data_IF_690574956853
#
_entry.id   IF_690574956853
#
_cell.length_a   1.000
_cell.length_b   1.000
_cell.length_c   1.000
_cell.angle_alpha   90.00
_cell.angle_beta   90.00
_cell.angle_gamma   90.00
#
_symmetry.space_group_name_H-M   'P 1'
#
loop_
_entity.id
_entity.type
_entity.pdbx_description
1 polymer ?
#
# COMPACT_ATOMS: atom_id res chain seq x y z
N UNK A 1 -36.73 6.76 -19.36
CA UNK A 1 -36.12 7.03 -18.22
C UNK A 1 -35.02 6.22 -17.69
N UNK A 2 -36.08 5.34 -17.19
CA UNK A 2 -35.46 3.79 -16.76
C UNK A 2 -34.77 2.76 -17.72
N UNK A 3 -35.49 3.19 -18.97
CA UNK A 3 -34.47 2.56 -20.52
C UNK A 3 -32.93 2.64 -20.32
N UNK A 4 -32.71 4.72 -20.08
CA UNK A 4 -31.29 4.72 -19.68
C UNK A 4 -30.30 4.56 -19.02
N UNK A 5 -31.09 4.35 -17.49
CA UNK A 5 -30.27 3.71 -16.78
C UNK A 5 -30.47 2.10 -16.91
N UNK A 6 -30.95 1.36 -17.04
CA UNK A 6 -30.96 -0.09 -17.48
C UNK A 6 -30.07 -0.41 -18.05
N UNK A 7 -29.79 0.81 -19.59
CA UNK A 7 -28.72 0.45 -20.41
C UNK A 7 -27.10 0.31 -19.90
N UNK A 8 -27.28 1.75 -19.35
CA UNK A 8 -26.27 2.43 -18.44
C UNK A 8 -25.33 1.45 -17.61
N UNK A 9 -26.25 0.59 -16.94
CA UNK A 9 -25.69 -0.72 -15.96
C UNK A 9 -25.63 -2.20 -16.41
N UNK A 10 -26.11 -2.41 -17.59
CA UNK A 10 -25.69 -3.63 -18.72
C UNK A 10 -24.15 -2.73 -19.43
N UNK A 11 -23.88 -1.83 -19.37
CA UNK A 11 -23.16 -1.51 -20.17
C UNK A 11 -21.65 -1.10 -18.93
N UNK A 12 -22.47 -0.80 -17.69
CA UNK A 12 -21.09 -1.27 -16.68
C UNK A 12 -20.95 -2.58 -17.02
N UNK A 13 -21.70 -3.55 -17.00
CA UNK A 13 -21.43 -5.06 -16.49
C UNK A 13 -20.49 -6.07 -17.62
N UNK A 14 -20.66 -4.90 -18.99
CA UNK A 14 -20.29 -5.15 -20.00
C UNK A 14 -18.54 -4.97 -19.50
N UNK A 15 -18.56 -3.49 -19.58
CA UNK A 15 -16.92 -3.00 -19.44
C UNK A 15 -16.15 -3.86 -18.28
N UNK A 16 -16.72 -4.44 -17.23
CA UNK A 16 -16.54 -4.78 -15.95
C UNK A 16 -15.79 -5.86 -16.65
N UNK A 17 -16.63 -7.04 -17.72
CA UNK A 17 -16.10 -8.19 -18.52
C UNK A 17 -14.86 -8.16 -19.02
N UNK A 18 -15.05 -7.04 -19.96
CA UNK A 18 -14.09 -6.89 -20.71
C UNK A 18 -12.69 -6.38 -19.96
N UNK A 19 -12.53 -5.87 -18.96
CA UNK A 19 -11.32 -5.67 -18.19
C UNK A 19 -11.05 -6.61 -17.29
N UNK A 20 -12.17 -7.73 -16.78
CA UNK A 20 -11.64 -9.34 -16.68
C UNK A 20 -11.08 -10.28 -17.38
N UNK A 21 -11.36 -9.93 -19.02
CA UNK A 21 -10.92 -10.98 -20.21
C UNK A 21 -9.70 -10.48 -20.42
N UNK A 22 -8.74 -9.46 -20.16
CA UNK A 22 -7.75 -9.41 -20.09
C UNK A 22 -6.73 -9.81 -19.15
N UNK A 23 -7.46 -10.37 -18.23
CA UNK A 23 -6.15 -10.86 -17.22
C UNK A 23 -5.58 -11.97 -18.04
N UNK A 24 -5.86 -12.59 -19.14
CA UNK A 24 -5.12 -14.01 -19.82
C UNK A 24 -4.09 -13.37 -20.67
N UNK A 25 -4.43 -12.28 -21.24
CA UNK A 25 -3.40 -11.36 -21.86
C UNK A 25 -2.23 -11.00 -21.20
N UNK A 26 -2.71 -10.51 -19.95
CA UNK A 26 -1.24 -9.71 -19.24
C UNK A 26 -0.77 -10.91 -18.05
N UNK A 27 -1.42 -12.35 -18.10
CA UNK A 27 -0.58 -13.51 -17.82
C UNK A 27 0.61 -14.00 -18.73
N UNK A 28 -0.18 -13.85 -20.06
CA UNK A 28 0.95 -14.75 -21.11
C UNK A 28 1.79 -13.27 -21.67
N UNK A 29 1.90 -12.72 -21.13
CA UNK A 29 3.22 -10.90 -21.64
C UNK A 29 3.74 -10.82 -20.26
N UNK A 30 3.64 -11.19 -18.99
CA UNK A 30 3.96 -11.52 -17.60
C UNK A 30 5.05 -12.97 -17.90
N UNK A 31 4.61 -13.69 -18.66
CA UNK A 31 5.26 -14.82 -19.01
C UNK A 31 6.30 -14.82 -20.15
N UNK A 32 5.89 -14.13 -20.96
CA UNK A 32 7.07 -13.80 -22.07
C UNK A 32 7.93 -13.06 -21.36
N UNK A 33 7.67 -11.87 -20.95
CA UNK A 33 8.83 -11.00 -19.82
C UNK A 33 9.68 -11.65 -18.96
N UNK A 34 9.34 -12.71 -18.35
CA UNK A 34 10.23 -13.88 -17.43
C UNK A 34 10.88 -14.92 -18.01
N UNK A 35 10.64 -15.32 -19.29
CA UNK A 35 11.26 -15.60 -20.46
C UNK A 35 11.92 -14.94 -20.54
N UNK A 36 12.77 -13.67 -20.68
CA UNK A 36 13.94 -12.75 -21.27
C UNK A 36 14.92 -13.41 -20.34
N UNK A 37 14.81 -14.14 -18.99
CA UNK A 37 15.64 -14.62 -17.76
C UNK A 37 16.29 -12.89 -17.36
N UNK A 38 14.72 -12.22 -17.28
CA UNK A 38 15.47 -10.35 -16.13
C UNK A 38 16.38 -10.68 -14.91
N UNK A 39 15.91 -11.87 -14.42
CA UNK A 39 16.52 -11.95 -12.60
C UNK A 39 18.46 -12.70 -13.18
N UNK A 40 18.34 -13.70 -13.94
CA UNK A 40 20.20 -13.43 -14.08
C UNK A 40 20.79 -12.28 -14.78
N UNK A 41 20.23 -11.71 -15.49
CA UNK A 41 20.67 -10.64 -16.39
C UNK A 41 20.31 -8.90 -15.31
N UNK A 42 19.70 -8.67 -14.26
CA UNK A 42 18.90 -7.71 -13.99
C UNK A 42 20.43 -6.94 -13.77
N UNK A 43 20.83 -5.73 -14.01
CA UNK A 43 22.18 -4.84 -13.60
C UNK A 43 21.40 -3.59 -13.34
N UNK A 44 21.01 -3.07 -11.45
CA UNK A 44 20.78 -2.30 -11.28
C UNK A 44 20.75 -1.04 -11.59
N UNK A 45 22.80 -0.63 -12.34
CA UNK A 45 22.85 0.68 -12.46
C UNK A 45 22.92 0.91 -14.04
N UNK A 46 21.54 0.02 -14.49
CA UNK A 46 21.66 -0.10 -16.76
C UNK A 46 20.10 0.44 -15.97
N UNK A 47 19.44 1.65 -17.13
CA UNK A 47 18.18 2.08 -16.54
C UNK A 47 17.35 1.10 -17.61
N UNK A 48 17.52 0.35 -18.21
CA UNK A 48 16.61 -0.35 -18.85
C UNK A 48 16.03 -1.52 -18.58
N UNK A 49 17.05 -1.95 -17.39
CA UNK A 49 16.97 -3.23 -16.65
C UNK A 49 15.36 -2.90 -15.73
N UNK A 50 15.39 -1.48 -14.96
CA UNK A 50 14.71 -0.86 -13.92
C UNK A 50 13.27 -0.85 -14.90
N UNK A 51 13.59 0.05 -16.30
CA UNK A 51 12.08 0.21 -17.36
C UNK A 51 11.46 -1.05 -17.43
N UNK A 52 12.40 -2.22 -17.48
CA UNK A 52 12.05 -3.62 -17.76
C UNK A 52 11.24 -4.48 -16.26
N UNK A 53 11.69 -4.72 -15.34
CA UNK A 53 11.38 -5.11 -14.15
C UNK A 53 10.14 -4.24 -13.48
N UNK A 54 10.15 -2.98 -13.84
CA UNK A 54 8.67 -2.00 -13.21
C UNK A 54 8.00 -2.62 -14.52
N UNK A 55 7.98 -2.63 -15.40
CA UNK A 55 6.79 -2.86 -16.43
C UNK A 55 6.38 -4.51 -15.99
N UNK A 56 6.88 -5.21 -15.84
CA UNK A 56 6.77 -6.82 -15.61
C UNK A 56 5.67 -6.68 -14.00
N UNK A 57 6.54 -6.07 -13.15
CA UNK A 57 5.80 -5.75 -11.70
C UNK A 57 4.22 -4.85 -11.88
N UNK A 58 4.51 -4.10 -13.08
CA UNK A 58 3.10 -2.92 -13.25
C UNK A 58 1.93 -4.20 -13.61
N UNK A 59 2.19 -4.96 -14.94
CA UNK A 59 1.61 -6.13 -15.27
C UNK A 59 0.85 -7.10 -14.24
N UNK A 60 1.72 -7.43 -13.08
CA UNK A 60 1.67 -8.25 -12.14
C UNK A 60 0.32 -7.81 -11.11
N UNK A 61 0.98 -6.06 -11.14
CA UNK A 61 -0.21 -5.67 -10.20
C UNK A 61 -1.74 -5.17 -11.17
N UNK A 62 -1.78 -4.78 -12.47
CA UNK A 62 -2.89 -5.12 -13.29
C UNK A 62 -3.57 -6.73 -13.64
N UNK A 63 -2.92 -7.43 -13.01
CA UNK A 63 -3.39 -8.92 -12.93
C UNK A 63 -4.53 -9.20 -11.85
N UNK A 64 -3.63 -8.69 -10.84
CA UNK A 64 -4.34 -8.61 -9.19
C UNK A 64 -5.65 -7.65 -9.05
N UNK A 65 -5.08 -6.33 -10.05
CA UNK A 65 -6.79 -5.66 -10.07
C UNK A 65 -7.63 -6.13 -11.07
N UNK A 66 -7.21 -7.01 -12.04
CA UNK A 66 -8.49 -7.62 -12.64
C UNK A 66 -8.75 -8.79 -12.08
N UNK A 67 -8.07 -9.36 -11.34
CA UNK A 67 -8.72 -10.28 -10.34
C UNK A 67 -9.61 -10.14 -9.12
N UNK A 68 -9.58 -9.05 -8.46
CA UNK A 68 -9.92 -8.90 -7.56
C UNK A 68 -11.50 -7.60 -7.43
N UNK A 69 -10.87 -6.89 -8.38
CA UNK A 69 -11.50 -5.07 -8.12
C UNK A 69 -12.85 -5.27 -9.26
N UNK A 70 -13.19 -6.22 -9.50
CA UNK A 70 -14.06 -6.06 -10.79
C UNK A 70 -15.20 -7.12 -10.81
N UNK A 71 -15.23 -7.92 -9.58
CA UNK A 71 -16.54 -8.50 -9.35
C UNK A 71 -18.00 -8.12 -8.81
N UNK A 72 -17.30 -6.78 -8.15
CA UNK A 72 -18.25 -5.94 -7.50
C UNK A 72 -17.69 -4.39 -8.16
N UNK A 73 -18.80 -3.80 -8.46
CA UNK A 73 -18.16 -2.21 -8.79
C UNK A 73 -18.91 -1.23 -8.02
N UNK A 74 -17.86 -0.65 -6.89
CA UNK A 74 -18.34 0.31 -5.99
C UNK A 74 -17.48 1.25 -6.38
N UNK A 75 -18.20 2.77 -6.37
CA UNK A 75 -17.20 4.04 -6.11
C UNK A 75 -15.65 3.94 -5.53
N UNK A 76 -15.46 3.86 -4.54
CA UNK A 76 -14.32 3.52 -3.64
C UNK A 76 -13.01 3.00 -4.42
N UNK A 77 -13.80 1.69 -4.63
CA UNK A 77 -12.66 0.90 -5.71
C UNK A 77 -12.24 1.52 -7.24
N UNK A 78 -13.74 1.70 -7.91
CA UNK A 78 -13.02 2.43 -9.53
C UNK A 78 -11.99 3.23 -9.25
N UNK A 79 -12.54 4.09 -8.65
CA UNK A 79 -11.36 5.35 -8.22
C UNK A 79 -9.88 5.61 -7.94
N UNK A 80 -10.07 4.40 -6.89
CA UNK A 80 -8.90 3.86 -6.13
C UNK A 80 -7.77 2.57 -7.30
N UNK A 81 -8.21 2.44 -8.17
CA UNK A 81 -7.98 1.41 -9.66
C UNK A 81 -7.50 2.36 -10.65
N UNK A 82 -8.23 3.07 -10.83
CA UNK A 82 -8.01 4.39 -12.20
C UNK A 82 -6.81 5.15 -11.58
N UNK A 83 -6.74 5.86 -10.32
CA UNK A 83 -5.82 6.41 -9.71
C UNK A 83 -4.60 5.80 -9.75
N UNK A 84 -4.59 4.63 -8.89
CA UNK A 84 -3.20 3.91 -9.63
C UNK A 84 -2.86 4.01 -10.99
N UNK A 85 -3.80 2.88 -12.00
CA UNK A 85 -3.56 2.95 -13.12
C UNK A 85 -3.01 4.62 -13.95
N UNK A 86 -3.44 5.75 -13.55
CA UNK A 86 -2.86 6.51 -14.43
C UNK A 86 -1.51 6.81 -13.51
N UNK A 87 -1.23 6.55 -12.28
CA UNK A 87 0.04 6.94 -11.92
C UNK A 87 1.00 5.71 -12.82
N UNK A 88 0.44 4.41 -12.75
CA UNK A 88 1.35 3.57 -13.63
C UNK A 88 1.70 4.11 -15.22
N UNK A 89 0.29 4.54 -15.72
CA UNK A 89 0.72 5.08 -17.12
C UNK A 89 1.69 6.39 -17.11
N UNK A 90 1.47 7.33 -16.38
CA UNK A 90 2.60 7.96 -16.18
C UNK A 90 4.02 7.53 -16.18
N UNK A 91 4.40 6.61 -15.51
CA UNK A 91 5.67 5.96 -15.60
C UNK A 91 5.89 5.23 -16.83
N UNK A 92 5.27 4.56 -17.38
CA UNK A 92 5.20 3.97 -18.46
C UNK A 92 5.69 5.05 -19.42
N UNK A 93 5.17 5.86 -19.90
CA UNK A 93 5.06 6.81 -20.81
C UNK A 93 6.36 7.66 -20.39
N UNK A 94 6.82 8.09 -19.32
CA UNK A 94 8.01 8.50 -18.99
C UNK A 94 9.54 7.53 -19.51
N UNK A 95 8.83 6.21 -19.13
CA UNK A 95 10.05 4.80 -20.07
C UNK A 95 10.20 5.04 -20.92
N UNK A 96 9.03 4.75 -21.89
CA UNK A 96 8.84 5.50 -23.39
C UNK A 96 9.61 6.33 -23.82
N UNK A 97 9.35 7.51 -23.44
CA UNK A 97 9.87 9.21 -23.93
C UNK A 97 11.72 9.01 -23.11
N UNK A 98 11.65 8.48 -22.64
CA UNK A 98 13.40 8.79 -21.80
C UNK A 98 13.66 7.69 -20.95
N UNK A 99 14.64 6.44 -21.33
CA UNK A 99 15.16 5.69 -20.92
C UNK A 99 15.50 5.35 -19.28
N UNK A 100 16.29 7.01 -19.52
CA UNK A 100 17.19 7.42 -17.78
C UNK A 100 15.98 7.33 -16.41
N UNK A 101 14.93 7.41 -16.93
CA UNK A 101 13.64 7.41 -15.68
C UNK A 101 13.39 5.84 -15.22
N UNK A 102 14.11 5.22 -15.85
CA UNK A 102 14.27 3.57 -15.44
C UNK A 102 15.47 3.87 -13.91
N UNK A 103 16.12 4.62 -14.19
CA UNK A 103 17.09 4.98 -13.06
C UNK A 103 16.72 5.95 -12.04
N UNK A 104 15.51 6.98 -12.34
CA UNK A 104 15.03 7.76 -11.42
C UNK A 104 14.09 6.60 -10.85
N UNK A 105 13.40 6.05 -11.13
CA UNK A 105 12.62 4.61 -11.02
C UNK A 105 13.32 4.29 -9.36
N UNK A 106 14.59 3.62 -10.00
CA UNK A 106 15.60 2.99 -8.72
C UNK A 106 15.66 4.00 -7.87
N UNK A 107 15.81 5.38 -7.84
CA UNK A 107 16.38 6.35 -6.97
C UNK A 107 14.91 6.39 -5.75
N UNK A 108 13.60 6.60 -6.75
CA UNK A 108 12.56 6.77 -5.86
C UNK A 108 12.21 5.23 -5.16
N UNK A 109 12.55 4.21 -5.60
CA UNK A 109 12.94 2.81 -5.08
C UNK A 109 13.28 3.22 -3.89
N UNK A 110 14.42 3.59 -3.46
CA UNK A 110 15.38 3.69 -2.30
C UNK A 110 14.91 3.97 -1.80
N UNK A 111 14.46 5.86 -2.11
CA UNK A 111 14.45 6.73 -0.90
C UNK A 111 13.06 6.57 -0.38
N UNK A 112 11.99 5.50 -0.91
CA UNK A 112 10.35 5.08 -0.56
C UNK A 112 10.80 3.50 0.60
N UNK A 113 11.76 3.21 0.31
CA UNK A 113 12.11 1.86 1.00
C UNK A 113 12.48 2.85 2.12
N UNK A 114 13.56 3.46 2.03
CA UNK A 114 13.96 4.06 3.44
C UNK A 114 13.18 4.52 3.86
N UNK A 115 11.75 4.93 3.56
CA UNK A 115 11.15 5.95 4.29
C UNK A 115 10.24 4.76 4.91
N UNK A 116 10.04 4.04 4.73
CA UNK A 116 9.28 2.41 4.88
C UNK A 116 9.94 2.09 5.96
N UNK A 117 11.06 1.91 6.10
CA UNK A 117 11.87 0.95 7.09
C UNK A 117 12.70 2.13 8.28
N UNK A 118 12.06 3.07 8.26
CA UNK A 118 12.70 4.51 9.30
C UNK A 118 10.82 4.43 9.60
N UNK A 119 9.92 4.66 9.18
CA UNK A 119 8.29 4.47 9.73
C UNK A 119 8.09 3.45 10.27
N UNK A 120 7.95 1.91 9.99
CA UNK A 120 8.25 0.76 10.81
C UNK A 120 9.16 0.68 11.62
N UNK A 121 10.38 1.35 11.99
CA UNK A 121 11.08 1.62 13.34
C UNK A 121 10.10 2.54 14.22
N UNK A 122 9.55 3.21 13.90
CA UNK A 122 9.09 4.44 14.73
C UNK A 122 8.01 3.63 15.23
N UNK A 123 7.14 2.87 13.91
CA UNK A 123 6.09 2.57 15.13
C UNK A 123 5.83 1.10 15.72
N UNK A 124 7.19 -0.05 15.15
CA UNK A 124 7.65 -0.76 16.69
C UNK A 124 8.28 -0.29 17.58
N UNK A 125 8.50 0.87 17.64
CA UNK A 125 9.29 1.88 18.75
C UNK A 125 7.96 1.91 19.67
N UNK A 126 6.77 2.58 19.13
CA UNK A 126 5.52 3.22 19.89
C UNK A 126 4.71 1.92 20.22
N UNK A 127 4.93 0.47 19.43
CA UNK A 127 4.01 -0.73 19.78
C UNK A 127 4.70 -1.24 21.23
N UNK A 128 5.74 -1.28 21.25
CA UNK A 128 7.10 -1.58 22.15
C UNK A 128 6.50 -0.87 23.46
N UNK A 129 6.62 0.34 23.40
CA UNK A 129 6.56 1.44 24.32
C UNK A 129 4.45 1.14 25.00
N UNK A 130 3.84 0.84 24.12
CA UNK A 130 2.66 0.47 24.34
C UNK A 130 2.33 -0.42 25.21
N UNK A 131 2.90 -1.60 24.62
CA UNK A 131 2.83 -2.88 25.05
C UNK A 131 3.45 -2.72 27.12
N UNK A 132 4.15 -2.21 26.89
CA UNK A 132 5.14 -2.27 28.15
C UNK A 132 4.49 -1.32 29.05
N UNK A 133 3.63 -0.07 28.51
CA UNK A 133 2.79 0.62 29.57
C UNK A 133 1.57 -0.38 30.00
N UNK A 134 1.24 -0.87 29.28
CA UNK A 134 0.07 -2.44 29.25
C UNK A 134 0.41 -3.63 30.12
N UNK A 135 1.76 -3.36 30.59
CA UNK A 135 2.13 -4.83 31.52
C UNK A 135 2.58 -3.65 32.67
N UNK A 136 2.96 -2.60 32.75
CA UNK A 136 2.94 -1.81 34.14
C UNK A 136 1.81 -1.42 34.81
N UNK A 137 0.95 -0.82 33.78
CA UNK A 137 -0.29 -0.97 34.70
C UNK A 137 -1.33 -1.98 34.84
N UNK A 138 -1.19 -3.25 33.98
CA UNK A 138 -1.41 -4.88 34.59
C UNK A 138 -0.67 -4.62 36.41
N UNK A 139 0.30 -4.80 36.30
CA UNK A 139 1.33 -4.88 37.70
C UNK A 139 0.71 -4.09 38.74
N UNK A 140 0.17 -2.73 38.22
CA UNK A 140 -0.66 -1.94 39.12
C UNK A 140 -1.78 -2.42 39.33
N UNK A 141 -2.81 -2.83 38.59
CA UNK A 141 -3.66 -3.24 39.02
C UNK A 141 -3.77 -5.08 39.64
N UNK A 142 -2.89 -5.75 39.16
CA UNK A 142 -2.51 -6.41 40.38
C UNK A 142 -2.40 -6.84 41.57
N UNK A 143 -1.37 -5.40 42.08
CA UNK A 143 -1.11 -5.45 43.23
C UNK A 143 -2.42 -4.97 44.00
N UNK A 144 -2.83 -3.78 43.40
CA UNK A 144 -3.91 -2.92 44.30
C UNK A 144 -4.70 -4.52 44.48
N UNK A 145 -5.46 -5.10 42.98
CA UNK A 145 -6.37 -6.21 44.06
C UNK A 145 -6.17 -6.99 45.01
N UNK A 146 -4.45 -7.52 44.76
CA UNK A 146 -3.76 -8.69 45.66
C UNK A 146 -3.88 -7.93 47.18
N UNK A 147 -3.93 -6.68 47.58
CA UNK A 147 -3.83 -6.21 49.01
C UNK A 147 -5.38 -5.76 49.04
N UNK A 148 -6.50 -5.78 48.54
CA UNK A 148 -7.76 -5.87 48.89
C UNK A 148 -8.24 -6.88 49.19
N UNK A 149 -7.49 -8.30 48.57
CA UNK A 149 -7.93 -9.75 49.14
C UNK A 149 -7.08 -9.54 50.17
N UNK A 150 -5.81 -9.37 50.27
CA UNK A 150 -5.37 -9.73 51.72
C UNK A 150 -5.73 -9.13 53.05
N UNK A 151 -7.14 -8.05 52.78
CA UNK A 151 -7.26 -7.07 53.82
C UNK A 151 -9.21 -7.73 54.18
N UNK A 152 -9.61 -8.96 53.50
CA UNK A 152 -10.78 -9.05 53.45
C UNK A 152 -10.93 -10.30 54.66
N UNK A 153 -11.92 -10.62 55.03
CA UNK A 153 -12.28 -12.09 56.16
C UNK A 153 -11.83 -13.18 55.25
N UNK A 154 -11.03 -14.03 55.41
CA UNK A 154 -11.33 -15.69 54.94
C UNK A 154 -12.01 -16.03 54.17
N UNK A 155 -13.39 -16.03 54.49
CA UNK A 155 -14.53 -16.56 53.27
C UNK A 155 -14.63 -15.57 52.41
N UNK A 156 -14.36 -14.34 52.28
CA UNK A 156 -15.13 -13.40 51.24
C UNK A 156 -13.80 -13.36 50.32
N UNK A 157 -12.36 -13.39 51.10
CA UNK A 157 -11.12 -13.44 50.10
C UNK A 157 -10.91 -14.51 49.43
N UNK A 158 -11.15 -15.78 49.91
CA UNK A 158 -11.74 -16.95 48.73
C UNK A 158 -12.43 -16.86 47.52
N UNK A 159 -13.69 -16.27 47.92
CA UNK A 159 -14.51 -15.71 46.85
C UNK A 159 -13.94 -14.91 45.50
N UNK A 160 -13.34 -13.76 45.59
CA UNK A 160 -12.57 -12.81 45.29
C UNK A 160 -11.14 -13.66 44.36
N UNK A 161 -10.96 -14.30 45.41
CA UNK A 161 -9.46 -15.01 44.67
C UNK A 161 -9.33 -16.10 43.30
N UNK A 162 -10.91 -16.27 43.15
CA UNK A 162 -11.14 -17.24 42.20
C UNK A 162 -11.08 -16.38 40.98
N UNK A 163 -11.35 -15.51 40.23
CA UNK A 163 -11.68 -14.76 38.82
C UNK A 163 -10.66 -13.41 39.10
N UNK A 164 -10.45 -12.78 40.03
CA UNK A 164 -9.79 -11.51 39.88
C UNK A 164 -8.21 -11.37 39.14
N UNK A 165 -7.44 -12.28 38.82
CA UNK A 165 -6.77 -12.47 37.16
C UNK A 165 -7.24 -12.44 36.09
N UNK A 166 -8.39 -12.95 35.56
CA UNK A 166 -9.05 -12.91 34.50
C UNK A 166 -9.80 -11.86 34.58
N UNK A 167 -10.10 -10.98 35.81
CA UNK A 167 -10.66 -9.62 35.50
C UNK A 167 -9.82 -8.77 35.23
N UNK A 168 -8.57 -8.70 35.70
CA UNK A 168 -7.56 -7.94 35.48
C UNK A 168 -7.01 -7.48 34.05
N UNK A 169 -7.42 -9.12 33.51
CA UNK A 169 -6.59 -8.96 32.25
C UNK A 169 -7.58 -9.03 31.32
N UNK A 170 -9.05 -9.09 31.18
CA UNK A 170 -9.88 -8.24 30.43
C UNK A 170 -10.15 -7.06 30.55
N UNK A 171 -9.72 -6.19 31.42
CA UNK A 171 -9.68 -4.86 31.77
C UNK A 171 -8.65 -4.21 31.02
N UNK A 172 -7.71 -5.12 31.07
CA UNK A 172 -6.17 -4.28 30.09
C UNK A 172 -6.73 -4.38 28.72
N UNK A 173 -7.13 -5.50 28.18
CA UNK A 173 -7.27 -6.62 26.53
C UNK A 173 -8.37 -5.22 26.35
N UNK A 174 -9.35 -5.32 26.84
CA UNK A 174 -10.70 -3.85 26.47
C UNK A 174 -9.97 -2.24 26.34
N UNK A 175 -8.57 -2.08 27.36
CA UNK A 175 -8.37 -0.92 26.70
C UNK A 175 -7.25 -1.05 25.76
N UNK A 176 -6.64 -1.83 25.38
CA UNK A 176 -5.99 -2.11 24.35
C UNK A 176 -6.29 -1.97 23.30
N UNK A 177 -7.71 -2.87 22.96
CA UNK A 177 -9.01 -2.72 22.08
C UNK A 177 -8.72 -1.17 21.29
N UNK A 178 -8.46 -0.07 22.18
CA UNK A 178 -8.85 1.15 21.82
C UNK A 178 -7.24 1.35 21.11
N UNK A 179 -6.58 1.04 21.08
CA UNK A 179 -5.57 1.27 20.45
C UNK A 179 -5.01 0.72 19.23
N UNK A 180 -4.75 0.96 17.72
CA UNK A 180 -4.22 0.49 16.56
C UNK A 180 -2.41 -0.11 17.08
N UNK A 181 -3.06 -1.78 17.53
CA UNK A 181 -1.49 -2.49 17.48
C UNK A 181 -1.94 -4.10 16.41
N UNK A 182 -0.93 -3.91 16.32
CA UNK A 182 -1.00 -5.43 15.48
C UNK A 182 -0.36 -6.29 16.15
N UNK A 183 -0.20 -6.40 17.47
CA UNK A 183 0.71 -7.86 18.45
C UNK A 183 -0.21 -7.54 19.71
N UNK A 184 -1.58 -6.46 19.51
CA UNK A 184 -2.40 -6.75 20.69
C UNK A 184 -3.10 -8.08 20.99
N UNK A 185 -3.81 -9.06 19.87
CA UNK A 185 -4.16 -10.24 19.97
C UNK A 185 -3.28 -11.10 20.40
N UNK A 186 -1.91 -10.86 19.78
CA UNK A 186 -0.67 -11.99 20.23
C UNK A 186 -0.33 -11.91 21.83
N UNK A 187 -0.29 -11.03 22.63
CA UNK A 187 -0.13 -9.99 23.88
C UNK A 187 -1.34 -10.63 24.90
N UNK A 188 -2.62 -11.00 24.33
CA UNK A 188 -3.21 -11.30 24.96
C UNK A 188 -3.26 -12.91 25.89
N UNK A 189 -2.52 -13.58 24.73
CA UNK A 189 -2.14 -14.77 25.05
C UNK A 189 -0.43 -14.86 25.56
N UNK A 190 0.16 -13.81 25.06
CA UNK A 190 1.64 -14.16 25.58
C UNK A 190 1.80 -13.29 27.16
N UNK A 191 1.02 -12.10 26.68
CA UNK A 191 1.53 -11.62 28.01
C UNK A 191 2.27 -9.84 27.39
N UNK A 192 1.82 -8.78 27.77
CA UNK A 192 2.15 -7.72 26.92
C UNK A 192 3.39 -7.52 27.06
N UNK A 193 3.88 -7.90 28.32
CA UNK A 193 5.94 -7.77 28.55
C UNK A 193 6.57 -8.59 27.57
N UNK A 194 6.05 -9.79 27.44
CA UNK A 194 6.67 -10.97 26.80
C UNK A 194 6.77 -10.17 25.20
N UNK A 195 5.79 -9.91 24.71
CA UNK A 195 5.06 -9.68 23.40
C UNK A 195 6.08 -8.20 23.07
N UNK A 196 6.12 -7.43 23.92
CA UNK A 196 7.04 -6.47 23.55
C UNK A 196 8.26 -6.54 23.33
N UNK A 197 9.16 -7.77 24.32
CA UNK A 197 10.76 -8.28 24.23
C UNK A 197 10.35 -8.53 23.02
N UNK A 198 9.39 -9.77 22.42
CA UNK A 198 9.30 -10.86 21.40
C UNK A 198 9.42 -9.47 19.90
N UNK A 199 8.96 -7.87 20.17
CA UNK A 199 9.07 -7.44 18.63
C UNK A 199 10.61 -6.45 18.95
N UNK A 200 10.79 -6.47 19.80
CA UNK A 200 12.40 -5.72 20.57
C UNK A 200 13.19 -6.50 20.02
N UNK A 201 13.22 -8.21 20.51
CA UNK A 201 14.69 -8.51 19.83
C UNK A 201 14.32 -9.62 18.66
N UNK A 202 13.29 -9.60 18.04
CA UNK A 202 13.28 -10.18 16.77
C UNK A 202 12.96 -9.35 15.62
N UNK A 203 11.96 -8.26 15.76
CA UNK A 203 11.50 -7.55 14.71
C UNK A 203 12.65 -6.11 14.75
N UNK A 204 12.98 -5.57 15.46
CA UNK A 204 13.54 -4.19 15.28
C UNK A 204 14.96 -4.77 14.74
N UNK A 205 15.91 -5.73 14.84
CA UNK A 205 17.10 -6.12 14.61
C UNK A 205 16.74 -6.40 13.15
N UNK A 206 15.92 -7.21 12.33
CA UNK A 206 15.50 -7.27 11.24
C UNK A 206 15.49 -6.29 10.37
N UNK A 207 14.92 -4.90 10.95
CA UNK A 207 14.37 -3.30 10.29
C UNK A 207 15.26 -2.63 10.32
N UNK A 208 16.71 -2.51 11.07
CA UNK A 208 17.80 -2.38 11.26
C UNK A 208 18.79 -2.95 10.51
N UNK A 209 19.16 -3.61 10.02
CA UNK A 209 19.30 -4.82 9.20
C UNK A 209 19.13 -3.97 7.68
N UNK A 210 17.73 -4.40 7.26
CA UNK A 210 17.01 -3.56 6.14
C UNK A 210 17.63 -2.40 6.05
N UNK A 211 17.58 -1.28 6.97
CA UNK A 211 17.85 0.21 6.69
C UNK A 211 19.57 0.22 6.80
N UNK A 212 20.21 -0.54 7.21
CA UNK A 212 21.69 -0.36 7.18
C UNK A 212 21.88 -0.66 5.68
N UNK A 213 21.24 -1.79 4.75
CA UNK A 213 21.30 -2.27 3.71
C UNK A 213 21.22 -0.81 2.76
N UNK A 214 19.52 -0.34 2.77
CA UNK A 214 19.21 0.62 1.94
C UNK A 214 19.93 1.83 1.66
N UNK A 215 20.77 2.39 3.07
CA UNK A 215 21.37 3.11 3.08
C UNK A 215 22.41 3.16 2.30
N UNK A 216 23.24 1.90 2.66
CA UNK A 216 24.27 1.75 1.74
C UNK A 216 24.31 1.15 -0.13
N UNK A 217 22.67 1.31 -0.45
CA UNK A 217 22.88 0.85 -1.49
C UNK A 217 22.39 2.30 -2.47
N UNK A 218 21.89 3.54 -1.52
CA UNK A 218 21.50 4.97 -1.47
C UNK A 218 22.73 5.18 -2.08
N UNK A 219 24.03 4.76 -0.81
CA UNK A 219 25.36 5.46 -1.22
C UNK A 219 26.08 5.11 -2.11
N UNK A 220 25.91 3.78 -2.54
CA UNK A 220 26.60 3.46 -3.69
C UNK A 220 25.93 3.92 -5.17
N UNK A 221 24.42 3.62 -4.93
CA UNK A 221 23.81 4.62 -6.11
C UNK A 221 24.34 6.27 -6.45
N UNK A 222 24.22 7.23 -4.96
CA UNK A 222 24.85 7.99 -5.16
C UNK A 222 26.42 8.39 -6.42
N UNK A 223 27.07 7.55 -5.65
CA UNK A 223 28.58 7.81 -5.99
C UNK A 223 28.62 6.33 -7.87
N UNK A 224 28.06 5.87 -8.22
CA UNK A 224 27.52 5.44 -9.48
C UNK A 224 27.13 5.96 -10.76
N UNK A 225 26.10 6.74 -10.54
CA UNK A 225 24.85 7.30 -11.38
C UNK A 225 25.76 8.53 -11.13
N UNK A 226 25.59 9.08 -13.09
CA UNK A 226 26.13 10.53 -13.30
C UNK A 226 25.51 11.29 -13.06
N UNK A 227 26.04 12.46 -12.97
CA UNK A 227 24.92 13.86 -12.60
C UNK A 227 24.27 14.20 -13.67
N UNK A 228 24.17 13.89 -14.99
CA UNK A 228 23.04 13.66 -15.87
C UNK A 228 22.02 13.36 -15.43
N UNK A 229 21.78 12.07 -15.18
CA UNK A 229 20.63 11.22 -14.33
C UNK A 229 19.76 12.25 -13.32
N UNK A 230 21.22 12.20 -12.63
CA UNK A 230 20.68 12.43 -10.72
C UNK A 230 20.04 14.42 -11.01
N UNK A 231 20.44 14.92 -11.89
CA UNK A 231 19.81 16.20 -12.74
C UNK A 231 17.74 16.25 -12.89
N UNK A 232 17.96 14.76 -13.16
CA UNK A 232 16.47 14.51 -13.86
C UNK A 232 15.54 13.82 -12.35
N UNK A 233 16.67 13.57 -11.59
CA UNK A 233 15.90 13.46 -9.92
C UNK A 233 15.36 14.17 -9.24
N UNK A 234 13.77 14.59 -9.25
CA UNK A 234 13.56 15.14 -8.43
C UNK A 234 13.53 15.33 -7.29
N UNK A 235 14.04 16.30 -6.27
CA UNK A 235 13.48 16.74 -4.93
C UNK A 235 12.75 16.22 -4.08
N UNK A 236 11.50 16.70 -4.58
CA UNK A 236 10.57 15.77 -4.18
C UNK A 236 9.12 14.84 -5.41
N UNK A 237 8.93 13.66 -5.40
CA UNK A 237 8.15 13.41 -6.40
C UNK A 237 6.68 14.29 -6.78
N UNK A 238 6.39 14.92 -7.83
CA UNK A 238 5.46 15.47 -7.72
C UNK A 238 4.45 14.88 -9.36
N UNK A 239 2.84 14.18 -8.84
CA UNK A 239 2.74 13.30 -9.99
C UNK A 239 2.20 14.32 -10.88
N UNK A 240 1.65 15.83 -10.87
CA UNK A 240 1.36 16.69 -11.61
C UNK A 240 2.38 17.14 -12.37
N UNK A 241 3.70 17.38 -11.91
CA UNK A 241 4.91 17.60 -13.11
C UNK A 241 5.01 16.26 -13.57
N UNK A 242 4.89 15.18 -13.11
CA UNK A 242 5.50 14.09 -13.95
C UNK A 242 4.36 14.23 -15.14
N UNK A 243 2.89 13.99 -14.88
CA UNK A 243 1.93 13.76 -15.64
C UNK A 243 1.75 15.06 -16.97
N UNK A 244 2.17 16.00 -16.68
CA UNK A 244 2.85 17.24 -17.44
C UNK A 244 3.80 17.09 -18.75
N UNK A 245 4.90 16.40 -17.58
CA UNK A 245 6.13 15.85 -18.72
C UNK A 245 5.74 14.72 -19.80
N UNK A 246 4.55 14.14 -19.78
CA UNK A 246 4.21 12.76 -20.59
C UNK A 246 2.90 13.27 -21.47
N UNK A 247 2.40 14.44 -20.71
CA UNK A 247 1.08 15.10 -21.59
C UNK A 247 -0.14 14.62 -21.07
N UNK A 248 -0.39 14.31 -19.58
CA UNK A 248 -1.04 13.60 -18.82
C UNK A 248 -2.12 14.65 -18.22
N UNK A 249 -1.56 15.55 -17.92
CA UNK A 249 -2.49 16.57 -17.09
C UNK A 249 -3.34 16.68 -17.04
N UNK A 250 -4.42 16.52 -18.02
CA UNK A 250 -5.64 16.40 -18.27
C UNK A 250 -6.57 15.49 -17.12
N UNK A 251 -5.82 14.52 -17.48
CA UNK A 251 -6.15 13.09 -17.18
C UNK A 251 -6.18 13.25 -15.50
N UNK A 252 -4.73 13.56 -15.22
CA UNK A 252 -4.37 13.56 -13.79
C UNK A 252 -5.31 14.70 -13.29
N UNK A 253 -5.62 16.13 -13.81
CA UNK A 253 -6.44 16.90 -13.02
C UNK A 253 -8.40 16.41 -12.94
N UNK A 254 -8.72 15.53 -13.78
CA UNK A 254 -10.07 15.01 -14.00
C UNK A 254 -9.60 14.23 -12.57
N UNK A 255 -8.94 13.15 -12.62
CA UNK A 255 -8.80 11.99 -11.62
C UNK A 255 -8.48 12.22 -10.52
N UNK A 256 -7.70 12.95 -9.90
CA UNK A 256 -7.37 13.77 -8.67
C UNK A 256 -8.50 14.52 -8.54
N UNK A 257 -9.74 15.37 -8.92
CA UNK A 257 -10.89 16.17 -8.66
C UNK A 257 -11.68 14.84 -7.84
N UNK A 258 -11.63 14.09 -8.58
CA UNK A 258 -12.80 12.95 -8.28
C UNK A 258 -12.22 12.24 -6.87
N UNK A 259 -11.05 11.85 -7.01
CA UNK A 259 -10.49 11.21 -5.75
C UNK A 259 -10.55 11.98 -4.49
N UNK A 260 -10.10 13.69 -4.36
CA UNK A 260 -10.12 14.38 -3.84
C UNK A 260 -11.17 14.99 -3.04
N UNK A 261 -12.73 14.68 -3.55
CA UNK A 261 -13.73 14.77 -3.62
C UNK A 261 -14.46 14.01 -2.88
N UNK A 262 -14.04 12.36 -3.29
CA UNK A 262 -14.61 11.78 -2.77
C UNK A 262 -13.88 10.54 -1.47
N UNK A 263 -12.90 10.85 -1.43
CA UNK A 263 -11.93 10.28 -0.64
C UNK A 263 -11.73 10.86 0.57
N UNK A 264 -11.45 12.47 0.33
CA UNK A 264 -11.48 12.84 1.86
C UNK A 264 -12.62 13.37 2.18
N UNK A 265 -12.58 13.37 3.14
CA UNK A 265 -13.84 13.89 4.18
C UNK A 265 -13.67 15.92 4.49
N UNK A 266 -14.17 15.84 3.37
CA UNK A 266 -14.31 17.69 2.89
C UNK A 266 -15.54 18.09 3.20
N UNK A 267 -15.73 19.43 4.07
CA UNK A 267 -17.07 19.76 4.22
C UNK A 267 -18.18 19.65 2.88
N UNK A 268 -17.81 19.60 1.78
CA UNK A 268 -18.45 19.31 0.87
C UNK A 268 -18.51 18.05 0.56
N UNK A 269 -18.06 17.23 0.80
CA UNK A 269 -17.89 15.61 0.47
C UNK A 269 -19.13 15.24 1.67
N UNK A 270 -19.25 16.11 2.82
CA UNK A 270 -19.97 15.35 3.62
C UNK A 270 -21.27 16.08 3.94
N UNK A 271 -21.42 16.94 3.63
CA UNK A 271 -22.64 17.94 3.12
C UNK A 271 -23.95 17.73 1.79
N UNK A 272 -22.97 17.44 0.89
CA UNK A 272 -23.92 17.69 -0.33
C UNK A 272 -24.15 15.81 -0.38
N UNK A 273 -24.96 15.81 -1.55
CA UNK A 273 -25.90 14.23 -1.92
C UNK A 273 -24.51 13.39 -3.18
N UNK A 274 -23.07 14.36 -3.78
CA UNK A 274 -22.49 13.72 -4.57
C UNK A 274 -21.04 12.63 -3.72
N UNK A 275 -21.90 11.49 -2.81
CA UNK A 275 -21.09 10.62 -2.33
C UNK A 275 -21.10 9.31 -2.69
N UNK A 276 -21.32 9.20 -4.43
CA UNK A 276 -20.77 8.47 -5.06
C UNK A 276 -20.70 8.61 -6.17
N UNK A 277 -20.08 7.92 -7.24
CA UNK A 277 -19.59 8.30 -8.49
C UNK A 277 -21.56 7.71 -9.38
N UNK A 278 -22.38 8.88 -10.05
CA UNK A 278 -23.20 8.21 -10.96
C UNK A 278 -22.80 6.69 -11.82
N UNK A 279 -23.98 6.53 -12.42
CA UNK A 279 -23.20 5.64 -13.53
C UNK A 279 -22.66 6.08 -14.60
N UNK A 280 -23.00 7.16 -14.95
CA UNK A 280 -22.01 7.19 -16.03
C UNK A 280 -20.72 7.53 -15.86
N UNK A 281 -20.17 8.51 -14.67
CA UNK A 281 -19.01 8.61 -14.21
C UNK A 281 -18.20 7.11 -14.28
N UNK A 282 -19.14 6.31 -13.25
CA UNK A 282 -18.77 4.76 -13.41
C UNK A 282 -17.99 4.33 -14.57
N UNK A 283 -19.25 4.19 -15.46
CA UNK A 283 -18.74 3.84 -17.15
C UNK A 283 -17.42 4.66 -17.69
N UNK A 284 -17.09 5.88 -17.26
CA UNK A 284 -15.96 6.68 -18.41
C UNK A 284 -14.73 6.44 -17.27
N UNK A 285 -14.93 5.94 -15.94
CA UNK A 285 -13.63 5.47 -15.24
C UNK A 285 -13.50 3.45 -15.94
N UNK A 286 -14.07 2.68 -16.13
CA UNK A 286 -14.53 1.96 -17.02
C UNK A 286 -13.80 1.71 -17.64
N UNK A 287 -14.17 2.50 -18.73
CA UNK A 287 -13.50 2.62 -19.87
C UNK A 287 -11.73 2.90 -20.04
N UNK A 288 -12.01 4.38 -18.84
CA UNK A 288 -10.20 3.99 -18.94
C UNK A 288 -9.44 3.47 -18.28
N UNK A 289 -9.92 2.62 -17.38
CA UNK A 289 -9.19 1.45 -16.87
C UNK A 289 -8.85 0.58 -17.78
N UNK A 290 -9.97 0.06 -18.88
CA UNK A 290 -9.79 -0.85 -19.93
C UNK A 290 -8.92 -0.59 -20.46
N UNK A 291 -9.13 1.14 -21.42
CA UNK A 291 -7.95 1.94 -22.28
C UNK A 291 -6.60 1.61 -21.62
N UNK A 292 -6.43 1.78 -20.51
CA UNK A 292 -5.08 2.28 -19.74
C UNK A 292 -4.50 0.96 -19.70
N UNK A 293 -5.20 -0.04 -19.46
CA UNK A 293 -4.57 -0.94 -19.33
C UNK A 293 -3.69 -1.97 -20.27
N UNK A 294 -4.72 -2.01 -21.90
CA UNK A 294 -4.41 -1.99 -23.10
C UNK A 294 -3.07 -0.91 -23.20
N UNK A 295 -3.07 -0.16 -22.76
CA UNK A 295 -2.03 0.74 -23.37
C UNK A 295 -0.57 0.18 -22.55
N UNK A 296 -0.65 -0.05 -21.46
CA UNK A 296 0.25 -0.87 -20.63
C UNK A 296 0.88 -1.88 -21.06
N UNK A 297 0.26 -3.07 -21.25
CA UNK A 297 0.36 -3.86 -22.14
C UNK A 297 0.95 -4.02 -23.87
N UNK A 298 0.34 -3.39 -24.15
CA UNK A 298 1.04 -2.53 -25.76
C UNK A 298 2.64 -1.76 -25.35
N UNK A 299 2.61 -0.89 -24.19
CA UNK A 299 4.07 -1.06 -23.78
C UNK A 299 4.72 -2.09 -23.48
N UNK A 300 4.75 -2.99 -22.68
CA UNK A 300 5.46 -4.13 -22.54
C UNK A 300 6.00 -4.38 -23.36
N UNK A 301 4.82 -5.04 -24.78
CA UNK A 301 5.42 -5.55 -25.92
C UNK A 301 6.58 -4.80 -26.78
N UNK A 302 7.03 -3.42 -26.48
CA UNK A 302 8.06 -3.26 -27.09
C UNK A 302 9.48 -3.09 -26.36
N UNK A 303 9.37 -3.86 -24.83
CA UNK A 303 10.53 -4.66 -24.34
C UNK A 303 10.66 -6.21 -24.66
N UNK A 304 11.40 -6.08 -26.50
CA UNK A 304 11.70 -7.12 -26.84
C UNK A 304 13.60 -7.81 -26.27
N UNK A 305 13.73 -8.92 -26.72
CA UNK A 305 14.76 -9.44 -26.37
C UNK A 305 16.09 -8.74 -27.51
N UNK A 306 15.62 -8.09 -28.29
CA UNK A 306 16.24 -7.89 -30.13
C UNK A 306 16.54 -5.59 -29.75
N UNK A 307 16.41 -5.19 -28.60
CA UNK A 307 16.24 -3.84 -28.50
C UNK A 307 17.47 -3.57 -27.50
#
# INVERSE_FOLDING_TARGET
MMDIEEKSKEKVEFLASEIKGLQLIITDEIGRLESLKIENNFNKFKPSSWCLSATRDALIKLRIFTENNFDYIETMNVISVSRYILELSIWMKLFERDHDYGMVYYSQLISTQKKYWNDLLSQARREISLLKSFEEEEGAIRKEKMQEIFSMPENEALKHAKNWQKDVMDTIDSKAARFFSIYADDAKVNGYGYQAYLVETKLIPEIEISLKSIVAEEAEFNKTVPDSIKNKIPKRWNWRDMAKKVDMDDEYDYIYSFSSKLIHATPVSVTTNNKSLEIQEICIFLKYILVKIQDVIDCSIKYSPNT
#
